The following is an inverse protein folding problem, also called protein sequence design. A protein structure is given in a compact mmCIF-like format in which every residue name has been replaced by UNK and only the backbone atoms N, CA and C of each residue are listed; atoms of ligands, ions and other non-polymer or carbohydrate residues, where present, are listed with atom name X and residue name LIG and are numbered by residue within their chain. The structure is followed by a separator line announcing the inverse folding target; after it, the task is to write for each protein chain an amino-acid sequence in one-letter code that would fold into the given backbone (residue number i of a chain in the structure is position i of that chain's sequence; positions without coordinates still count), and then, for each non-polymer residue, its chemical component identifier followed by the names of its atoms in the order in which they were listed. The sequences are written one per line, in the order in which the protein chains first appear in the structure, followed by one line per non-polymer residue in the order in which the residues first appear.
data_IF_071266725042
#
_entry.id   IF_071266725042
#
_cell.length_a   1.000
_cell.length_b   1.000
_cell.length_c   1.000
_cell.angle_alpha   90.00
_cell.angle_beta   90.00
_cell.angle_gamma   90.00
#
_symmetry.space_group_name_H-M   'P 1'
#
loop_
_entity.id
_entity.type
_entity.pdbx_description
1 polymer ?
#
# COMPACT_ATOMS: atom_id res chain seq x y z
N UNK A 1 -9.63 3.21 -26.74
CA UNK A 1 -8.60 3.22 -25.71
C UNK A 1 -9.00 2.75 -24.28
N UNK A 2 -9.03 1.72 -23.87
CA UNK A 2 -9.03 1.42 -22.36
C UNK A 2 -8.30 2.02 -21.42
N UNK A 3 -8.52 2.73 -20.21
CA UNK A 3 -7.61 3.55 -19.44
C UNK A 3 -6.22 2.55 -18.33
N UNK A 4 -5.55 2.33 -18.28
CA UNK A 4 -4.45 1.80 -17.91
C UNK A 4 -3.99 2.21 -16.69
N UNK A 5 -4.52 1.46 -15.37
CA UNK A 5 -4.52 2.02 -14.28
C UNK A 5 -3.28 0.97 -13.44
N UNK A 6 -2.71 1.59 -12.97
CA UNK A 6 -1.06 0.86 -12.10
C UNK A 6 -1.63 0.91 -10.54
N UNK A 7 -1.39 -0.32 -10.04
CA UNK A 7 -1.73 0.39 -8.72
C UNK A 7 -0.21 -1.11 -7.81
N UNK A 8 0.51 -0.50 -7.01
CA UNK A 8 1.25 -0.61 -5.93
C UNK A 8 1.13 -0.35 -4.65
N UNK A 9 1.73 -1.45 -3.28
CA UNK A 9 1.30 -1.44 -2.39
C UNK A 9 3.22 -1.28 -2.21
N UNK A 10 3.53 -0.29 -1.49
CA UNK A 10 4.45 -0.23 -0.56
C UNK A 10 5.04 0.15 0.64
N UNK A 11 6.14 -0.31 1.28
CA UNK A 11 6.84 -0.18 2.56
C UNK A 11 6.20 -1.38 3.60
N UNK A 12 5.44 -1.10 5.21
CA UNK A 12 5.24 -2.39 5.78
C UNK A 12 3.80 -2.98 5.62
N UNK A 13 3.85 -3.86 5.73
CA UNK A 13 2.38 -4.46 5.69
C UNK A 13 1.11 -3.60 6.51
N UNK A 14 -0.19 -3.49 6.31
CA UNK A 14 -0.71 -3.20 6.85
C UNK A 14 -2.71 -4.00 7.00
N UNK A 15 -3.38 -4.16 7.93
CA UNK A 15 -4.95 -4.86 7.92
C UNK A 15 -5.35 -3.75 6.42
N UNK A 16 -6.17 -4.31 5.74
CA UNK A 16 -6.71 -3.31 5.22
C UNK A 16 -6.30 -3.10 3.30
N UNK A 17 -4.80 -3.44 3.49
CA UNK A 17 -3.94 -3.44 1.67
C UNK A 17 -5.21 -4.09 0.81
N UNK A 18 -5.34 -5.03 0.93
CA UNK A 18 -6.29 -5.78 -0.30
C UNK A 18 -7.76 -5.76 -0.42
N UNK A 19 -8.22 -4.89 0.87
CA UNK A 19 -9.42 -4.54 1.05
C UNK A 19 -9.73 -3.20 -0.11
N UNK A 20 -8.56 -2.46 0.17
CA UNK A 20 -8.44 -1.27 -0.68
C UNK A 20 -8.01 -1.08 -1.87
N UNK A 21 -7.70 -2.22 -2.26
CA UNK A 21 -7.04 -2.46 -3.80
C UNK A 21 -8.52 -2.83 -4.48
N UNK A 22 -9.32 -4.13 -3.74
CA UNK A 22 -10.37 -4.41 -4.11
C UNK A 22 -11.44 -3.34 -3.84
N UNK A 23 -11.65 -2.22 -3.40
CA UNK A 23 -12.33 -0.90 -3.49
C UNK A 23 -11.88 -0.49 -4.92
N UNK A 24 -11.04 -0.33 -4.89
CA UNK A 24 -10.50 0.38 -6.23
C UNK A 24 -11.03 -0.03 -7.22
N UNK A 25 -10.22 -1.08 -7.09
CA UNK A 25 -10.76 -2.41 -8.50
C UNK A 25 -12.62 -2.16 -9.22
N UNK A 26 -13.51 -2.47 -7.98
CA UNK A 26 -14.64 -2.59 -7.65
C UNK A 26 -15.13 -0.68 -8.84
N UNK A 27 -14.62 0.20 -7.91
CA UNK A 27 -15.08 1.35 -8.12
C UNK A 27 -14.62 1.59 -9.82
N UNK A 28 -13.55 1.21 -10.33
CA UNK A 28 -13.09 1.52 -11.76
C UNK A 28 -14.08 0.52 -12.55
N UNK A 29 -14.65 -0.40 -12.55
CA UNK A 29 -15.09 -1.77 -12.86
C UNK A 29 -16.34 -0.76 -13.52
N UNK A 30 -17.06 -0.92 -12.14
CA UNK A 30 -18.86 -0.30 -11.71
C UNK A 30 -18.84 1.08 -12.48
N UNK A 31 -18.33 1.91 -13.04
CA UNK A 31 -18.09 3.05 -13.70
C UNK A 31 -17.33 3.40 -15.02
N UNK A 32 -16.30 2.32 -15.44
CA UNK A 32 -15.79 2.15 -16.67
C UNK A 32 -16.02 0.92 -17.50
N UNK A 33 -16.88 -0.04 -16.71
CA UNK A 33 -16.57 -1.48 -17.43
C UNK A 33 -15.27 -1.71 -18.14
N UNK A 34 -15.33 -2.46 -19.11
CA UNK A 34 -14.55 -2.68 -19.96
C UNK A 34 -13.54 -1.55 -20.67
N UNK A 35 -13.72 -0.44 -20.52
CA UNK A 35 -12.82 0.91 -20.48
C UNK A 35 -11.66 1.26 -19.72
N UNK A 36 -11.57 -0.12 -18.91
CA UNK A 36 -10.32 0.05 -17.76
C UNK A 36 -9.32 -1.33 -17.87
N UNK A 37 -8.18 -1.09 -17.75
CA UNK A 37 -7.45 -2.14 -17.70
C UNK A 37 -6.50 -2.14 -16.13
N UNK A 38 -6.51 -2.92 -15.53
CA UNK A 38 -5.99 -2.75 -14.02
C UNK A 38 -4.54 -3.53 -14.03
N UNK A 39 -3.18 -2.84 -13.77
CA UNK A 39 -1.88 -3.18 -13.65
C UNK A 39 -1.68 -3.43 -12.20
N UNK A 40 -0.78 -4.79 -11.92
CA UNK A 40 -0.67 -4.43 -10.78
C UNK A 40 1.17 -4.24 -10.60
N UNK A 41 1.76 -3.64 -9.82
CA UNK A 41 3.14 -3.70 -9.89
C UNK A 41 3.65 -4.47 -9.01
N UNK A 42 4.27 -5.40 -8.87
CA UNK A 42 4.41 -6.27 -8.15
C UNK A 42 5.65 -5.89 -7.21
N UNK A 43 5.71 -6.21 -5.63
CA UNK A 43 6.98 -5.65 -4.73
C UNK A 43 6.91 -3.92 -4.74
N UNK A 44 5.71 -3.69 -4.70
CA UNK A 44 5.93 -2.31 -4.35
C UNK A 44 6.83 -1.32 -5.57
N UNK A 45 7.81 0.02 -5.37
CA UNK A 45 8.68 0.69 -6.20
C UNK A 45 9.68 -0.40 -6.94
N UNK A 46 10.03 -0.93 -6.11
CA UNK A 46 10.94 -2.18 -6.28
C UNK A 46 10.64 -2.43 -7.78
N UNK A 47 9.28 -3.01 -7.73
CA UNK A 47 9.02 -3.55 -8.92
C UNK A 47 8.92 -2.67 -10.28
N UNK A 48 8.33 -1.08 -9.95
CA UNK A 48 8.41 -0.33 -10.98
C UNK A 48 9.58 0.06 -11.05
N UNK A 49 10.89 -0.18 -10.12
CA UNK A 49 12.31 0.32 -10.65
C UNK A 49 12.22 -1.20 -12.20
N UNK A 50 12.48 -2.02 -11.29
CA UNK A 50 12.73 -3.45 -12.44
C UNK A 50 11.76 -3.77 -13.27
N UNK A 51 10.36 -3.15 -13.90
CA UNK A 51 9.83 -3.17 -14.63
C UNK A 51 8.91 -4.75 -14.50
N UNK A 52 8.70 -4.97 -12.75
CA UNK A 52 7.73 -5.95 -12.40
C UNK A 52 6.43 -5.66 -12.12
N UNK A 53 5.88 -6.31 -13.14
CA UNK A 53 4.14 -5.71 -13.29
C UNK A 53 3.53 -7.02 -13.81
N UNK A 54 2.11 -6.65 -14.18
CA UNK A 54 1.42 -7.81 -14.56
C UNK A 54 0.04 -7.42 -14.62
N UNK A 55 -1.29 -7.74 -15.88
CA UNK A 55 -2.21 -7.72 -16.05
C UNK A 55 -3.05 -7.80 -14.91
N UNK A 56 -4.01 -7.25 -14.56
CA UNK A 56 -4.97 -8.28 -13.39
C UNK A 56 -6.17 -8.86 -14.09
N UNK A 57 -7.02 -10.05 -14.35
CA UNK A 57 -8.14 -9.84 -14.23
C UNK A 57 -9.03 -9.50 -13.17
N UNK A 58 -10.21 -8.70 -13.75
CA UNK A 58 -11.32 -8.33 -12.64
C UNK A 58 -11.30 -9.96 -11.54
N UNK A 59 -11.00 -11.35 -11.26
CA UNK A 59 -11.87 -11.56 -10.47
C UNK A 59 -10.61 -12.16 -9.49
N UNK A 60 -9.56 -11.75 -9.67
CA UNK A 60 -8.32 -11.70 -9.15
C UNK A 60 -8.97 -11.13 -7.61
N UNK A 61 -9.74 -10.20 -7.57
CA UNK A 61 -10.29 -9.32 -6.82
C UNK A 61 -11.26 -9.59 -6.22
N UNK A 62 -11.59 -10.72 -6.56
CA UNK A 62 -12.47 -11.75 -5.81
C UNK A 62 -12.29 -12.57 -4.43
N UNK A 63 -13.09 -12.37 -2.93
CA UNK A 63 -12.45 -13.14 -1.80
C UNK A 63 -11.43 -12.44 -1.37
N UNK A 64 -10.52 -10.95 -1.93
CA UNK A 64 -9.92 -10.76 -0.81
C UNK A 64 -9.68 -9.85 -0.32
N UNK A 65 -11.10 -9.14 0.32
CA UNK A 65 -11.61 -8.34 1.12
C UNK A 65 -11.01 -8.55 3.18
N UNK A 66 -11.19 -9.46 3.26
CA UNK A 66 -10.52 -10.40 4.18
C UNK A 66 -9.21 -11.04 4.84
N UNK A 67 -8.70 -10.63 3.20
CA UNK A 67 -7.52 -11.41 3.26
C UNK A 67 -5.54 -10.87 3.48
N UNK A 68 -5.85 -10.86 4.96
CA UNK A 68 -4.33 -10.27 5.20
C UNK A 68 -2.99 -10.05 4.41
N UNK A 69 -2.18 -9.01 4.59
CA UNK A 69 -1.19 -8.86 3.57
C UNK A 69 -1.52 -8.04 2.28
N UNK A 70 -0.80 -7.84 1.14
CA UNK A 70 -1.23 -7.58 -0.26
C UNK A 70 -1.08 -8.79 -1.21
N UNK A 71 -1.99 -9.16 -1.89
CA UNK A 71 -1.89 -9.55 -3.24
C UNK A 71 -0.50 -9.27 -4.35
N UNK A 72 -0.33 -7.92 -4.14
CA UNK A 72 0.96 -7.44 -5.15
C UNK A 72 2.20 -7.66 -4.42
N UNK A 73 2.05 -8.10 -3.48
CA UNK A 73 3.64 -7.76 -2.31
C UNK A 73 3.99 -6.60 -2.24
N UNK A 74 4.89 -6.67 -1.45
CA UNK A 74 5.47 -5.04 -0.65
C UNK A 74 6.88 -5.07 -0.57
N UNK A 75 7.45 -4.32 -0.94
CA UNK A 75 8.67 -4.18 -0.55
C UNK A 75 9.46 -2.84 0.03
N UNK A 76 10.04 -2.20 1.19
CA UNK A 76 10.64 -1.15 1.52
C UNK A 76 11.69 -0.31 0.54
N UNK A 77 11.12 0.46 -0.14
CA UNK A 77 12.85 0.84 -0.37
C UNK A 77 12.25 2.73 -0.31
N UNK A 78 13.69 3.15 0.59
CA UNK A 78 13.62 4.50 1.65
C UNK A 78 13.40 5.45 0.61
N UNK A 79 13.32 6.37 0.82
CA UNK A 79 12.62 7.91 -0.26
C UNK A 79 14.04 8.41 -0.46
N UNK A 80 15.03 8.66 0.79
CA UNK A 80 16.41 9.27 0.93
C UNK A 80 17.45 8.34 -0.40
N UNK A 81 16.74 6.89 -0.34
CA UNK A 81 17.79 6.36 -1.78
C UNK A 81 17.21 6.49 -2.95
N UNK A 82 16.12 7.04 -3.38
CA UNK A 82 15.79 7.20 -4.32
C UNK A 82 16.48 7.78 -5.79
N UNK A 83 16.65 9.02 -5.58
CA UNK A 83 18.11 9.55 -5.99
C UNK A 83 19.32 9.50 -6.05
N UNK A 84 19.74 8.35 -5.07
CA UNK A 84 21.02 7.42 -4.87
C UNK A 84 21.43 6.49 -5.94
N UNK A 85 22.34 6.59 -6.61
CA UNK A 85 22.88 5.75 -8.03
C UNK A 85 23.70 4.93 -6.72
N UNK A 86 23.23 3.93 -6.37
CA UNK A 86 24.26 2.59 -5.69
C UNK A 86 25.49 2.13 -6.76
N UNK A 87 25.45 1.01 -6.21
CA UNK A 87 26.80 0.54 -7.10
C UNK A 87 26.19 -0.42 -8.43
N UNK A 88 24.82 -0.68 -8.26
CA UNK A 88 23.91 -1.11 -9.39
C UNK A 88 24.27 -0.14 -10.77
N UNK A 89 24.40 0.85 -10.80
CA UNK A 89 24.96 2.00 -11.68
C UNK A 89 22.96 2.32 -12.35
N UNK A 90 22.26 2.16 -11.06
CA UNK A 90 20.66 2.26 -11.65
C UNK A 90 20.06 4.07 -11.13
N UNK A 91 19.86 4.56 -12.07
CA UNK A 91 18.93 5.59 -12.12
C UNK A 91 17.67 5.55 -11.47
N UNK A 92 16.88 5.41 -10.24
CA UNK A 92 15.60 4.67 -9.94
C UNK A 92 14.57 5.21 -10.50
N UNK A 93 14.94 6.51 -10.46
CA UNK A 93 13.63 7.75 -11.10
C UNK A 93 13.71 7.15 -12.54
N UNK A 94 14.81 7.69 -12.96
CA UNK A 94 14.60 7.50 -14.87
C UNK A 94 14.34 5.68 -15.20
N UNK A 95 14.68 5.02 -14.53
CA UNK A 95 13.57 3.33 -14.63
C UNK A 95 12.25 3.07 -14.04
N UNK A 96 11.45 4.07 -13.09
CA UNK A 96 10.13 4.14 -12.71
C UNK A 96 9.54 4.62 -14.00
N UNK A 97 9.86 5.66 -14.46
CA UNK A 97 9.77 6.41 -15.61
C UNK A 97 9.32 5.69 -17.16
N UNK A 98 10.63 5.00 -17.33
CA UNK A 98 10.88 4.39 -17.98
C UNK A 98 9.52 2.90 -18.52
N UNK A 99 9.98 2.34 -16.97
CA UNK A 99 8.43 1.26 -16.80
C UNK A 99 7.11 1.60 -16.94
N UNK A 100 6.60 2.80 -16.62
CA UNK A 100 5.56 3.84 -16.17
C UNK A 100 4.99 3.45 -17.86
N UNK A 101 5.95 3.89 -18.71
CA UNK A 101 5.35 4.68 -19.97
C UNK A 101 5.72 3.16 -20.69
N UNK A 102 6.29 2.01 -20.68
CA UNK A 102 6.45 0.84 -21.30
C UNK A 102 5.21 -0.32 -20.76
N UNK A 103 4.70 0.09 -19.73
CA UNK A 103 3.57 -0.78 -19.20
C UNK A 103 2.19 0.55 -19.57
N UNK A 104 2.32 1.52 -20.01
CA UNK A 104 1.67 2.58 -20.98
C UNK A 104 0.35 2.75 -20.01
N UNK A 105 0.58 3.04 -18.63
CA UNK A 105 -0.09 3.98 -17.53
C UNK A 105 -0.59 5.29 -17.66
N UNK A 106 -1.70 5.18 -17.86
CA UNK A 106 -2.14 6.67 -17.69
C UNK A 106 -2.68 7.10 -16.18
N UNK A 107 -2.41 6.31 -15.22
CA UNK A 107 -2.32 6.50 -13.69
C UNK A 107 -1.69 5.50 -12.94
N UNK A 108 -0.61 6.04 -11.94
CA UNK A 108 -0.57 5.01 -10.93
C UNK A 108 -0.83 5.20 -9.36
N UNK A 109 -1.84 4.37 -8.57
CA UNK A 109 -1.56 4.38 -7.87
C UNK A 109 -0.77 3.84 -6.56
N UNK A 110 -0.55 4.27 -5.50
CA UNK A 110 0.49 4.26 -4.77
C UNK A 110 -0.07 3.79 -3.52
N UNK A 111 0.13 2.63 -2.75
CA UNK A 111 -0.75 2.37 -1.31
C UNK A 111 0.45 2.38 -0.38
N UNK A 112 0.73 3.36 0.48
CA UNK A 112 1.59 2.81 1.53
C UNK A 112 1.23 4.37 2.61
N UNK A 113 2.37 4.58 3.40
CA UNK A 113 2.72 5.56 4.29
C UNK A 113 3.75 6.46 3.90
N UNK A 114 3.99 7.72 4.55
CA UNK A 114 5.04 8.55 4.64
C UNK A 114 6.12 8.32 3.31
N UNK A 115 7.09 7.37 3.91
CA UNK A 115 7.82 7.16 2.49
C UNK A 115 7.14 6.93 1.46
N UNK A 116 6.42 6.33 1.41
CA UNK A 116 5.42 6.00 0.06
C UNK A 116 5.16 7.08 -1.24
N UNK A 117 4.45 8.09 -0.30
CA UNK A 117 3.78 9.54 -0.35
C UNK A 117 4.63 10.34 -1.21
N UNK A 118 6.33 10.46 -0.28
CA UNK A 118 7.18 11.17 -0.43
C UNK A 118 7.90 10.83 -2.30
N UNK A 119 7.61 9.10 -2.20
CA UNK A 119 8.21 9.13 -3.62
C UNK A 119 6.88 9.16 -4.72
N UNK A 120 5.90 8.74 -4.47
CA UNK A 120 4.61 9.47 -5.44
C UNK A 120 4.68 10.82 -5.64
N UNK A 121 4.97 11.61 -4.85
CA UNK A 121 5.21 13.40 -5.06
C UNK A 121 6.43 13.00 -6.43
N UNK A 122 7.53 12.83 -5.45
CA UNK A 122 8.85 13.14 -6.61
C UNK A 122 8.12 12.66 -7.73
N UNK A 123 7.60 11.33 -8.21
CA UNK A 123 7.26 11.04 -9.50
C UNK A 123 6.13 11.69 -10.33
N UNK A 124 5.77 12.70 -9.28
CA UNK A 124 4.26 13.27 -9.80
C UNK A 124 4.80 15.04 -10.80
N UNK A 125 6.02 15.15 -9.37
CA UNK A 125 6.71 16.04 -9.94
C UNK A 125 8.14 16.12 -11.11
N UNK A 126 8.23 14.85 -11.39
CA UNK A 126 9.02 13.75 -12.59
C UNK A 126 7.70 14.20 -13.78
N UNK A 127 6.38 14.18 -13.73
CA UNK A 127 5.57 14.86 -14.97
C UNK A 127 4.68 13.60 -15.01
N UNK A 128 4.47 12.48 -14.15
CA UNK A 128 4.01 11.37 -13.67
C UNK A 128 2.54 11.37 -13.27
N UNK A 129 1.56 10.95 -13.50
CA UNK A 129 -0.33 10.51 -12.97
C UNK A 129 -0.28 10.05 -11.98
N UNK A 130 0.05 10.26 -10.67
CA UNK A 130 0.26 9.55 -9.35
C UNK A 130 -1.04 9.75 -8.59
N UNK A 131 -2.26 9.16 -8.11
CA UNK A 131 -2.47 9.07 -7.04
C UNK A 131 -2.18 8.36 -5.71
N UNK A 132 -1.97 9.06 -4.23
CA UNK A 132 -1.77 8.64 -3.03
C UNK A 132 -2.70 8.00 -2.42
N UNK A 133 -2.81 7.12 -2.05
CA UNK A 133 -3.88 6.28 -1.01
C UNK A 133 -3.31 6.18 0.13
N UNK A 134 -3.97 6.67 1.26
CA UNK A 134 -3.22 7.04 2.75
C UNK A 134 -3.20 5.65 3.45
N UNK A 135 -2.25 4.57 3.40
CA UNK A 135 -1.87 3.09 4.59
C UNK A 135 -1.42 3.42 5.52
N UNK A 136 -1.19 3.04 6.70
CA UNK A 136 -0.90 2.94 7.77
C UNK A 136 -1.57 2.29 8.86
N UNK A 137 -1.13 1.87 10.08
CA UNK A 137 -1.92 1.71 11.20
C UNK A 137 -1.44 2.60 11.96
N UNK A 138 -0.65 3.89 11.94
CA UNK A 138 -0.09 4.56 12.67
C UNK A 138 -1.10 5.74 12.75
N UNK A 139 -1.85 5.94 11.54
CA UNK A 139 -2.94 7.26 11.47
C UNK A 139 -2.14 8.93 11.53
N UNK A 140 -0.49 8.55 10.96
CA UNK A 140 -0.13 9.65 10.77
C UNK A 140 0.71 10.46 9.70
N UNK A 141 -0.42 10.23 9.01
CA UNK A 141 -0.30 10.67 7.70
C UNK A 141 -0.84 11.95 7.46
N UNK A 142 0.01 13.19 7.58
CA UNK A 142 -0.52 14.86 7.08
C UNK A 142 -1.79 14.62 6.34
N UNK A 143 -2.69 15.65 6.65
CA UNK A 143 -4.06 16.18 6.16
C UNK A 143 -4.88 14.67 5.54
N UNK A 144 -4.89 13.54 6.12
CA UNK A 144 -5.71 12.50 6.11
C UNK A 144 -6.48 12.07 7.84
N UNK A 145 -7.53 12.04 8.02
CA UNK A 145 -8.48 12.16 8.69
C UNK A 145 -8.16 10.66 9.44
N UNK A 146 -8.50 9.53 8.73
CA UNK A 146 -8.17 7.86 8.67
C UNK A 146 -7.58 7.63 7.46
N UNK A 147 -6.48 6.30 8.11
CA UNK A 147 -5.77 5.98 6.85
C UNK A 147 -6.14 4.50 6.96
N UNK A 148 -6.07 4.07 5.51
CA UNK A 148 -6.20 2.53 5.69
C UNK A 148 -5.66 1.35 6.52
N UNK A 149 -6.49 0.94 7.27
CA UNK A 149 -5.86 0.12 8.18
C UNK A 149 -5.79 0.51 9.75
N UNK A 150 -5.96 1.62 9.91
CA UNK A 150 -6.07 2.14 11.09
C UNK A 150 -6.97 1.13 12.39
N UNK A 151 -8.55 1.61 11.84
CA UNK A 151 -9.15 1.01 12.36
C UNK A 151 -8.91 -0.57 12.69
N UNK A 152 -9.15 -1.38 11.52
CA UNK A 152 -8.90 -2.88 11.58
C UNK A 152 -7.99 -3.07 12.89
N UNK A 153 -6.45 -2.22 12.74
CA UNK A 153 -5.93 -3.03 13.64
C UNK A 153 -6.03 -2.55 15.23
N UNK A 154 -6.70 -0.97 15.76
CA UNK A 154 -7.20 -0.98 16.97
C UNK A 154 -7.97 -2.22 17.44
N UNK A 155 -9.40 -2.28 16.45
CA UNK A 155 -9.94 -3.40 16.44
C UNK A 155 -9.72 -4.75 17.23
N UNK A 156 -8.49 -5.36 16.11
CA UNK A 156 -7.77 -6.66 16.30
C UNK A 156 -6.97 -6.66 17.37
N UNK A 157 -6.11 -5.53 17.71
CA UNK A 157 -5.48 -4.90 19.31
C UNK A 157 -6.65 -5.08 20.29
N UNK A 158 -7.86 -4.33 20.29
CA UNK A 158 -8.72 -4.69 21.27
C UNK A 158 -9.12 -6.13 21.97
N UNK A 159 -9.78 -7.11 20.39
CA UNK A 159 -9.85 -8.14 20.72
C UNK A 159 -9.46 -9.11 21.34
N UNK A 160 -7.73 -8.97 20.87
CA UNK A 160 -6.45 -9.46 21.37
C UNK A 160 -6.33 -8.93 23.07
N UNK A 161 -6.45 -7.88 23.17
CA UNK A 161 -6.50 -7.81 24.71
C UNK A 161 -7.64 -8.14 25.61
N UNK A 162 -8.63 -8.24 25.03
CA UNK A 162 -9.54 -8.86 25.88
C UNK A 162 -9.87 -10.23 26.16
N UNK A 163 -9.23 -11.09 24.98
CA UNK A 163 -8.88 -12.36 25.29
C UNK A 163 -7.82 -12.66 26.36
N UNK A 164 -6.41 -12.03 26.29
CA UNK A 164 -6.16 -11.81 27.66
C UNK A 164 -6.47 -11.56 29.18
N UNK A 165 -7.33 -10.48 28.89
CA UNK A 165 -7.66 -9.94 30.18
C UNK A 165 -8.03 -11.22 30.97
N UNK A 166 -9.11 -12.36 30.46
CA UNK A 166 -9.20 -13.36 31.49
C UNK A 166 -8.82 -13.62 31.83
N UNK A 167 -7.61 -15.08 31.30
CA UNK A 167 -6.51 -15.03 31.89
C UNK A 167 -5.93 -14.69 33.32
N UNK A 168 -5.42 -13.21 32.95
CA UNK A 168 -5.34 -12.21 33.87
C UNK A 168 -5.93 -12.33 35.19
N UNK A 169 -7.09 -12.18 34.78
CA UNK A 169 -8.15 -12.12 35.90
C UNK A 169 -8.05 -13.40 36.63
N UNK A 170 -8.06 -14.59 36.36
CA UNK A 170 -8.36 -15.92 36.42
C UNK A 170 -6.88 -16.13 37.47
N UNK A 171 -5.64 -15.78 37.00
CA UNK A 171 -4.41 -16.00 37.66
C UNK A 171 -3.76 -15.15 38.38
N UNK A 172 -4.70 -13.86 39.08
CA UNK A 172 -4.20 -12.73 39.28
C UNK A 172 -2.80 -12.46 39.21
N UNK A 173 -2.72 -12.49 37.67
CA UNK A 173 -1.64 -12.03 36.84
C UNK A 173 -1.42 -10.66 36.20
N UNK A 174 -0.39 -10.00 36.33
CA UNK A 174 -0.46 -8.91 35.33
C UNK A 174 0.20 -8.99 33.95
N UNK A 175 -0.25 -8.91 33.15
CA UNK A 175 0.02 -8.98 31.45
C UNK A 175 0.77 -7.84 31.16
N UNK A 176 1.73 -7.14 30.67
CA UNK A 176 2.32 -6.66 29.52
C UNK A 176 1.92 -6.49 28.13
N UNK A 177 1.53 -5.85 27.37
CA UNK A 177 0.88 -6.15 25.55
C UNK A 177 1.68 -5.02 25.14
N UNK A 178 2.31 -5.43 24.35
CA UNK A 178 3.24 -4.32 23.40
C UNK A 178 2.36 -4.03 21.92
N UNK A 179 2.25 -2.87 21.48
CA UNK A 179 1.23 -2.80 20.32
C UNK A 179 2.38 -1.79 19.62
N UNK A 180 2.23 -2.35 18.25
CA UNK A 180 3.47 -1.09 17.16
C UNK A 180 2.60 0.25 17.21
N UNK A 181 3.29 1.20 16.22
CA UNK A 181 2.99 2.37 16.93
C UNK A 181 3.72 3.59 16.63
N UNK A 182 4.98 2.97 15.92
CA UNK A 182 6.18 3.87 15.66
C UNK A 182 6.15 4.56 17.00
N UNK A 183 5.80 6.30 16.45
CA UNK A 183 5.97 7.49 17.16
C UNK A 183 4.32 8.00 17.70
N UNK A 184 3.39 6.88 17.73
CA UNK A 184 1.72 7.18 17.38
C UNK A 184 1.46 6.56 18.95
N UNK A 185 0.77 7.38 19.80
CA UNK A 185 0.00 6.76 20.94
C UNK A 185 -0.75 6.13 21.25
N UNK A 186 -1.81 6.41 20.14
CA UNK A 186 -3.17 6.08 19.80
C UNK A 186 -3.78 4.90 19.84
N UNK A 187 -3.01 4.07 19.10
CA UNK A 187 -3.10 2.70 18.19
C UNK A 187 -3.25 2.21 19.76
#
# INVERSE_FOLDING_TARGET
MAIRVGILTSGGDCPGLNATIRGVAKALYNRMGDKVEIVGILNGYDGLINGNYREMSPDEFSGILTVGGTILGTKRTPFKKMRVVEDDKVDKVAAMKKNYRAAKLDCLLCLGGNGTHKTANLLSQEGLNIIGLPKTIDNDIYGTDVTFGFHTAVDIATEVIDRIHTTAGSHSRVMCIEIMGNKAGWL
#
